data_IF_348460428096
#
_entry.id   IF_348460428096
#
_cell.length_a   1.000
_cell.length_b   1.000
_cell.length_c   1.000
_cell.angle_alpha   90.00
_cell.angle_beta   90.00
_cell.angle_gamma   90.00
#
_symmetry.space_group_name_H-M   'P 1'
#
loop_
_entity.id
_entity.type
_entity.pdbx_description
1 polymer ?
#
# COMPACT_ATOMS: atom_id res chain seq x y z
N UNK A 1 0.12 -11.09 -9.39
CA UNK A 1 1.09 -10.19 -10.40
C UNK A 1 0.67 -9.43 -11.72
N UNK A 2 0.21 -8.33 -11.65
CA UNK A 2 -0.21 -7.41 -12.88
C UNK A 2 0.94 -6.83 -12.97
N UNK A 3 1.32 -6.81 -14.35
CA UNK A 3 2.22 -5.91 -15.43
C UNK A 3 1.30 -5.17 -16.03
N UNK A 4 2.00 -4.03 -16.65
CA UNK A 4 1.06 -2.57 -16.77
C UNK A 4 0.24 -3.14 -18.44
N UNK A 5 -1.58 -2.85 -17.82
CA UNK A 5 -2.60 -3.38 -18.63
C UNK A 5 -3.18 -1.95 -19.03
N UNK A 6 -3.54 -1.61 -20.28
CA UNK A 6 -3.87 0.46 -20.83
C UNK A 6 -5.11 0.69 -20.12
N UNK A 7 -5.50 0.70 -19.07
CA UNK A 7 -6.26 1.32 -17.73
C UNK A 7 -5.83 1.71 -16.54
N UNK A 8 -4.96 1.95 -16.11
CA UNK A 8 -4.53 2.51 -14.80
C UNK A 8 -4.75 4.13 -14.33
N UNK A 9 -5.42 4.02 -13.92
CA UNK A 9 -5.85 5.59 -13.02
C UNK A 9 -5.32 5.60 -11.96
N UNK A 10 -4.42 7.22 -11.66
CA UNK A 10 -3.94 7.36 -10.81
C UNK A 10 -4.30 8.22 -9.59
N UNK A 11 -4.29 7.57 -8.73
CA UNK A 11 -4.77 8.10 -7.21
C UNK A 11 -3.53 8.97 -6.80
N UNK A 12 -3.82 9.82 -5.82
CA UNK A 12 -3.07 10.48 -4.78
C UNK A 12 -3.86 10.55 -3.45
N UNK A 13 -2.67 10.35 -2.31
CA UNK A 13 -3.10 10.25 -0.58
C UNK A 13 -2.10 10.69 0.24
N UNK A 14 -2.16 10.79 1.14
CA UNK A 14 -1.24 11.03 1.98
C UNK A 14 -1.65 10.95 3.22
N UNK A 15 -0.41 10.97 4.45
CA UNK A 15 -0.86 11.19 5.79
C UNK A 15 -1.64 12.43 6.37
N UNK A 16 -2.06 12.45 7.25
CA UNK A 16 -3.14 13.79 7.98
C UNK A 16 -2.60 14.88 7.87
N UNK A 17 -1.07 14.78 8.28
CA UNK A 17 -0.15 15.63 8.93
C UNK A 17 0.58 16.05 7.31
N UNK A 18 0.04 16.16 5.85
CA UNK A 18 1.03 16.25 5.00
C UNK A 18 2.64 15.67 4.57
N UNK A 19 2.92 15.17 5.52
CA UNK A 19 4.57 14.87 5.73
C UNK A 19 5.00 13.66 4.68
N UNK A 20 3.88 12.70 4.24
CA UNK A 20 4.31 11.46 3.40
C UNK A 20 2.88 12.08 2.54
N UNK A 21 3.27 11.68 1.30
CA UNK A 21 2.35 11.35 -0.09
C UNK A 21 2.28 9.70 -0.41
N UNK A 22 1.90 9.35 -1.10
CA UNK A 22 1.31 8.12 -1.59
C UNK A 22 0.99 8.52 -3.40
N UNK A 23 1.15 7.86 -4.13
CA UNK A 23 0.82 7.60 -5.81
C UNK A 23 1.16 6.53 -6.12
N UNK A 24 -0.36 5.78 -6.08
CA UNK A 24 -0.46 4.61 -6.53
C UNK A 24 -1.82 4.36 -7.86
N UNK A 25 -0.96 3.59 -8.96
CA UNK A 25 -1.37 3.05 -9.84
C UNK A 25 -2.03 1.99 -9.99
N UNK A 26 -3.59 1.71 -10.26
CA UNK A 26 -4.33 1.07 -10.62
C UNK A 26 -5.08 1.27 -11.08
N UNK A 27 -5.76 -0.54 -11.67
CA UNK A 27 -7.24 -0.15 -12.24
C UNK A 27 -8.05 0.76 -11.53
N UNK A 28 -9.42 1.22 -11.98
CA UNK A 28 -10.59 1.67 -11.23
C UNK A 28 -10.95 0.88 -10.06
N UNK A 29 -11.00 2.30 -8.62
CA UNK A 29 -11.01 1.40 -7.12
C UNK A 29 -12.44 0.52 -7.44
N UNK A 30 -13.22 0.50 -8.13
CA UNK A 30 -14.31 0.05 -8.07
C UNK A 30 -14.18 -1.93 -8.78
N UNK A 31 -12.88 -1.67 -9.57
CA UNK A 31 -12.68 -3.07 -10.17
C UNK A 31 -11.59 -3.55 -9.79
N UNK A 32 -10.99 -3.02 -8.44
CA UNK A 32 -9.73 -3.81 -7.52
C UNK A 32 -10.06 -4.58 -6.69
N UNK A 33 -9.49 -5.42 -6.31
CA UNK A 33 -10.04 -6.44 -5.35
C UNK A 33 -9.39 -5.48 -3.81
N UNK A 34 -10.15 -5.57 -3.04
CA UNK A 34 -9.72 -4.85 -1.74
C UNK A 34 -9.66 -5.73 -0.65
N UNK A 35 -8.58 -5.67 0.26
CA UNK A 35 -8.19 -6.92 1.08
C UNK A 35 -7.88 -6.20 2.32
N UNK A 36 -8.65 -7.53 3.23
CA UNK A 36 -8.63 -7.14 4.69
C UNK A 36 -8.25 -8.27 5.14
N UNK A 37 -7.22 -8.54 5.68
CA UNK A 37 -6.74 -9.94 6.52
C UNK A 37 -6.85 -9.90 7.92
N UNK A 38 -7.12 -11.28 8.70
CA UNK A 38 -7.15 -11.50 9.54
C UNK A 38 -6.15 -11.75 10.99
N UNK A 39 -4.79 -10.95 10.46
CA UNK A 39 -3.67 -11.29 11.05
C UNK A 39 -3.83 -9.96 11.94
N UNK A 40 -3.24 -10.19 13.39
CA UNK A 40 -3.66 -9.55 14.50
C UNK A 40 -3.19 -7.94 14.58
N UNK A 41 -2.02 -8.03 13.87
CA UNK A 41 -1.93 -6.11 13.69
C UNK A 41 -2.66 -5.70 12.60
N UNK A 42 -3.51 -6.48 11.44
CA UNK A 42 -4.09 -6.15 10.25
C UNK A 42 -5.34 -5.62 11.08
N UNK A 43 -6.19 -6.81 11.96
CA UNK A 43 -7.19 -6.43 12.73
C UNK A 43 -7.14 -5.27 13.45
N UNK A 44 -6.52 -5.16 14.64
CA UNK A 44 -5.87 -4.17 15.09
C UNK A 44 -5.63 -2.74 14.85
N UNK A 45 -4.84 -2.38 13.54
CA UNK A 45 -4.99 -1.03 12.99
C UNK A 45 -6.00 -0.95 12.03
N UNK A 46 -6.62 -1.90 11.64
CA UNK A 46 -8.07 -1.84 10.52
C UNK A 46 -7.35 -1.64 9.59
N UNK A 47 -6.14 -2.04 8.74
CA UNK A 47 -5.85 -2.01 7.49
C UNK A 47 -6.82 -2.27 6.50
N UNK A 48 -7.25 -1.55 5.37
CA UNK A 48 -7.81 -2.09 3.99
C UNK A 48 -7.55 -1.19 3.14
N UNK A 49 -6.96 -1.91 2.59
CA UNK A 49 -6.23 -2.07 0.89
C UNK A 49 -6.09 -2.35 0.08
N UNK A 50 -5.08 -2.45 -0.86
CA UNK A 50 -4.58 -3.28 -1.86
C UNK A 50 -3.34 -3.36 -2.28
N UNK A 51 -2.85 -4.43 -2.79
CA UNK A 51 -1.84 -5.46 -3.11
C UNK A 51 -0.89 -4.86 -4.42
N UNK A 52 -0.70 -3.87 -4.74
CA UNK A 52 -0.07 -3.59 -6.11
C UNK A 52 1.28 -3.65 -6.45
N UNK A 53 1.69 -3.78 -7.64
CA UNK A 53 3.22 -4.07 -7.83
C UNK A 53 4.24 -2.96 -7.06
N UNK A 54 5.20 -2.52 -6.42
CA UNK A 54 5.87 -2.14 -6.40
C UNK A 54 6.40 -0.75 -7.49
N UNK A 55 6.22 -1.08 -8.57
CA UNK A 55 6.67 -0.26 -9.28
C UNK A 55 5.40 0.96 -10.09
N UNK A 56 3.95 0.39 -9.57
CA UNK A 56 3.16 1.07 -9.29
C UNK A 56 2.58 2.31 -8.35
N UNK A 57 3.73 1.79 -7.72
CA UNK A 57 3.33 2.61 -5.95
C UNK A 57 5.05 3.85 -6.14
N UNK A 58 4.53 5.10 -5.55
CA UNK A 58 5.34 5.91 -5.04
C UNK A 58 5.23 6.64 -3.78
N UNK A 59 6.28 6.56 -2.97
CA UNK A 59 6.33 7.16 -1.94
C UNK A 59 7.08 8.14 -1.66
N UNK A 60 6.45 9.25 -1.09
CA UNK A 60 7.23 11.03 -1.02
C UNK A 60 7.62 11.59 0.85
N UNK A 61 8.58 11.59 1.16
CA UNK A 61 8.59 11.64 2.78
C UNK A 61 8.69 10.16 3.69
N UNK A 62 9.45 9.33 2.93
CA UNK A 62 9.81 7.86 3.68
C UNK A 62 10.56 8.38 4.58
N UNK A 63 11.31 9.03 4.63
CA UNK A 63 12.36 9.53 5.88
C UNK A 63 11.15 10.14 6.99
N UNK A 64 10.46 10.45 7.23
CA UNK A 64 9.28 10.45 8.34
C UNK A 64 8.35 9.23 7.98
N UNK A 65 8.86 8.25 7.50
CA UNK A 65 7.87 7.02 8.20
C UNK A 65 8.68 5.90 9.14
N UNK A 66 8.18 4.88 9.54
CA UNK A 66 8.56 4.11 10.49
C UNK A 66 8.83 2.52 9.75
N UNK A 67 9.31 1.49 10.08
CA UNK A 67 8.99 0.51 9.46
C UNK A 67 8.95 -0.15 10.70
N UNK A 68 7.61 -1.14 10.89
CA UNK A 68 7.13 -1.59 11.83
C UNK A 68 7.42 -3.20 11.27
N UNK A 69 8.36 -3.42 11.82
CA UNK A 69 8.60 -5.41 11.93
C UNK A 69 8.59 -6.15 12.89
N UNK A 70 8.11 -7.17 12.99
CA UNK A 70 8.22 -8.53 13.88
C UNK A 70 9.74 -8.97 13.93
N UNK A 71 9.98 -9.66 15.13
CA UNK A 71 11.43 -10.23 15.05
C UNK A 71 11.97 -11.09 14.40
N UNK A 72 10.36 -12.21 14.10
CA UNK A 72 9.90 -13.58 14.07
C UNK A 72 9.98 -13.59 12.00
N UNK A 73 9.35 -12.52 11.97
CA UNK A 73 9.40 -12.77 10.38
C UNK A 73 10.33 -12.74 9.69
N UNK A 74 11.34 -13.14 9.37
CA UNK A 74 12.89 -13.13 7.98
C UNK A 74 12.44 -12.48 6.85
N UNK A 75 12.11 -11.20 6.96
CA UNK A 75 12.10 -10.17 5.63
C UNK A 75 11.16 -10.46 4.48
N UNK A 76 10.66 -10.84 4.69
CA UNK A 76 9.35 -10.54 3.69
C UNK A 76 8.57 -9.03 3.77
N UNK A 77 8.92 -8.15 2.67
CA UNK A 77 8.18 -7.01 2.91
C UNK A 77 6.44 -7.18 2.77
N UNK A 78 5.90 -6.45 3.46
CA UNK A 78 4.26 -6.34 3.13
C UNK A 78 4.16 -6.09 2.11
N UNK A 79 4.39 -6.91 0.82
CA UNK A 79 4.32 -6.92 -0.46
C UNK A 79 4.00 -8.42 -0.70
#
# INVERSE_FOLDING_TARGET
>A
MDAPGEDLKLYTGGCECGAVQVALKSKPLNDIEIKEDNCSICVRNGFIGVYPHQSLVTLVGKDQTQDYKWPWFNGSPIL
#
